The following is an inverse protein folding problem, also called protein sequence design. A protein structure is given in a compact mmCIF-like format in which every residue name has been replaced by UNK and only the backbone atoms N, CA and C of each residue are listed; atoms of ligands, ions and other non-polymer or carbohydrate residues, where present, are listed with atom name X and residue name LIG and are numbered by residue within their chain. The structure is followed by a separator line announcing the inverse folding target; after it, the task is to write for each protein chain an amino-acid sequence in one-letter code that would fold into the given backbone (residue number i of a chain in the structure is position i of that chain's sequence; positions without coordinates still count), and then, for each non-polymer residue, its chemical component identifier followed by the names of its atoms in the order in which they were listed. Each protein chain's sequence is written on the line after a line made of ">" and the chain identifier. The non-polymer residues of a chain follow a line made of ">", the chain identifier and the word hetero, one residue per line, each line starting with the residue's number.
data_IF_262242401967
#
_entry.id   IF_262242401967
#
_cell.length_a   1.000
_cell.length_b   1.000
_cell.length_c   1.000
_cell.angle_alpha   90.00
_cell.angle_beta   90.00
_cell.angle_gamma   90.00
#
_symmetry.space_group_name_H-M   'P 1'
#
loop_
_entity.id
_entity.type
_entity.pdbx_description
1 polymer ?
#
# COMPACT_ATOMS: atom_id res chain seq x y z
N UNK A 1 5.68 -16.47 2.68
CA UNK A 1 5.08 -15.73 1.23
C UNK A 1 3.48 -15.70 1.10
N UNK A 2 3.12 -17.03 0.52
CA UNK A 2 2.27 -17.46 -0.28
C UNK A 2 0.66 -17.13 0.28
N UNK A 3 0.52 -17.23 1.52
CA UNK A 3 -0.72 -16.88 2.21
C UNK A 3 -0.55 -15.58 2.88
N UNK A 4 0.35 -14.88 2.21
CA UNK A 4 0.04 -13.19 2.54
C UNK A 4 -0.67 -12.52 1.52
N UNK A 5 -1.49 -11.59 1.55
CA UNK A 5 -1.96 -10.64 0.69
C UNK A 5 -1.66 -9.09 1.32
N UNK A 6 -1.18 -8.41 0.31
CA UNK A 6 -1.04 -7.04 0.96
C UNK A 6 -2.33 -5.90 0.18
N UNK A 7 -2.36 -4.87 0.63
CA UNK A 7 -3.21 -3.99 -0.15
C UNK A 7 -2.12 -2.77 0.54
N UNK A 8 -1.94 -1.72 -1.08
CA UNK A 8 -1.63 -0.44 -0.90
C UNK A 8 -2.20 0.11 -1.13
N UNK A 9 -1.89 1.42 -0.13
CA UNK A 9 -2.91 2.80 0.43
C UNK A 9 -2.67 3.55 -0.90
N UNK A 10 -3.34 3.89 -1.83
CA UNK A 10 -3.16 4.74 -3.05
C UNK A 10 -4.20 5.67 -3.45
N UNK A 11 -4.99 6.13 -2.36
CA UNK A 11 -5.70 6.97 -2.88
C UNK A 11 -5.64 8.41 -2.05
N UNK A 12 -4.73 8.76 -1.79
CA UNK A 12 -4.24 10.17 -0.81
C UNK A 12 -4.29 11.30 -1.98
N UNK A 13 -4.75 12.29 -2.15
CA UNK A 13 -5.22 12.99 -2.85
C UNK A 13 -4.09 14.18 -2.95
N UNK A 14 -2.95 14.13 -2.23
CA UNK A 14 -1.53 14.68 -2.12
C UNK A 14 -1.83 16.43 -2.49
N UNK A 15 -2.33 16.99 -1.62
CA UNK A 15 -2.51 18.45 -1.51
C UNK A 15 -1.62 19.54 -1.71
N UNK A 16 -0.56 19.31 -0.76
CA UNK A 16 0.57 19.39 -0.29
C UNK A 16 1.62 19.76 -1.78
N UNK A 17 1.51 18.78 -2.39
CA UNK A 17 2.24 18.57 -3.39
C UNK A 17 1.57 19.23 -4.87
N UNK A 18 0.62 20.22 -4.84
CA UNK A 18 -0.01 20.74 -5.85
C UNK A 18 0.90 21.71 -6.42
N UNK A 19 1.28 22.11 -7.79
CA UNK A 19 0.53 21.48 -8.80
C UNK A 19 0.88 20.04 -9.88
N UNK A 20 1.79 19.25 -9.05
CA UNK A 20 2.63 18.02 -9.46
C UNK A 20 1.14 17.24 -9.37
N UNK A 21 0.24 17.05 -8.23
CA UNK A 21 -1.07 16.32 -7.84
C UNK A 21 -2.14 17.09 -8.60
N UNK A 22 -2.23 17.92 -9.54
CA UNK A 22 -3.10 18.13 -10.18
C UNK A 22 -3.87 17.30 -10.79
N UNK A 23 -3.64 16.47 -11.56
CA UNK A 23 -4.28 16.17 -12.65
C UNK A 23 -4.02 14.25 -12.20
N UNK A 24 -3.35 14.21 -11.12
CA UNK A 24 -2.60 12.70 -10.45
C UNK A 24 -3.01 12.50 -9.77
N UNK A 25 -2.55 11.22 -8.71
CA UNK A 25 -2.70 10.63 -7.15
C UNK A 25 -0.94 10.95 -7.45
N UNK A 26 -0.59 11.30 -5.81
CA UNK A 26 0.36 11.20 -5.33
C UNK A 26 1.66 10.23 -5.58
N UNK A 27 1.00 8.94 -5.55
CA UNK A 27 1.18 7.59 -5.88
C UNK A 27 1.90 7.26 -7.57
N UNK A 28 1.22 8.39 -8.25
CA UNK A 28 1.72 8.47 -9.57
C UNK A 28 2.26 9.50 -10.24
N UNK A 29 2.73 10.28 -9.40
CA UNK A 29 4.40 11.54 -9.51
C UNK A 29 5.12 10.81 -10.30
N UNK A 30 5.81 11.28 -10.83
CA UNK A 30 6.93 10.59 -11.45
C UNK A 30 8.08 11.29 -10.20
N UNK A 31 9.19 9.97 -10.37
CA UNK A 31 10.21 10.31 -9.32
C UNK A 31 11.92 9.48 -10.62
N UNK A 32 12.81 10.39 -10.09
CA UNK A 32 13.97 9.95 -10.54
C UNK A 32 14.20 9.56 -11.73
N UNK A 33 13.21 10.21 -12.69
CA UNK A 33 13.68 10.45 -14.21
C UNK A 33 12.26 9.05 -14.86
N UNK A 34 12.41 7.81 -14.77
CA UNK A 34 12.16 6.82 -14.99
C UNK A 34 11.00 6.32 -14.71
N UNK A 35 10.85 6.51 -12.91
CA UNK A 35 10.18 5.93 -11.81
C UNK A 35 8.64 6.70 -11.55
N UNK A 36 7.59 6.21 -10.50
CA UNK A 36 6.45 7.05 -9.61
C UNK A 36 6.80 6.42 -8.39
N UNK A 37 6.39 7.26 -7.54
CA UNK A 37 6.64 6.64 -6.23
C UNK A 37 5.98 5.18 -5.82
N UNK A 38 4.74 4.93 -6.42
CA UNK A 38 4.36 3.50 -6.38
C UNK A 38 5.33 2.37 -6.61
N UNK A 39 6.31 2.83 -7.01
CA UNK A 39 7.12 1.78 -7.95
C UNK A 39 8.25 0.87 -6.78
N UNK A 40 8.53 1.82 -5.95
CA UNK A 40 9.62 1.52 -5.01
C UNK A 40 8.54 0.67 -3.65
N UNK A 41 7.63 0.62 -3.29
CA UNK A 41 6.31 -0.18 -2.56
C UNK A 41 6.20 -1.56 -3.24
N UNK A 42 5.87 -1.34 -4.62
CA UNK A 42 5.80 -2.33 -5.68
C UNK A 42 6.96 -3.18 -5.63
N UNK A 43 8.41 -2.91 -5.96
CA UNK A 43 9.72 -3.77 -5.88
C UNK A 43 9.74 -4.39 -4.58
N UNK A 44 9.49 -3.56 -3.87
CA UNK A 44 9.63 -3.88 -2.20
C UNK A 44 8.82 -5.49 -1.77
N UNK A 45 7.71 -5.03 -2.42
CA UNK A 45 6.89 -6.34 -2.38
C UNK A 45 7.04 -7.67 -3.40
N UNK A 46 7.53 -7.27 -4.39
CA UNK A 46 8.23 -7.87 -5.58
C UNK A 46 9.53 -8.74 -4.78
N UNK A 47 10.45 -8.01 -4.46
CA UNK A 47 11.87 -8.19 -4.06
C UNK A 47 11.17 -9.03 -2.56
N UNK A 48 10.53 -9.14 -2.00
CA UNK A 48 9.87 -9.49 -0.55
C UNK A 48 9.39 -10.69 -1.07
N UNK A 49 8.72 -11.29 -2.65
CA UNK A 49 8.13 -12.23 -2.68
C UNK A 49 6.88 -11.79 -2.18
N UNK A 50 6.12 -11.05 -1.83
CA UNK A 50 4.76 -10.80 -1.81
C UNK A 50 4.30 -10.36 -3.69
N UNK A 51 3.11 -11.55 -3.93
CA UNK A 51 2.88 -11.97 -5.27
C UNK A 51 1.15 -11.47 -5.52
N UNK A 52 0.71 -11.36 -4.26
CA UNK A 52 -1.16 -11.10 -4.23
C UNK A 52 -1.21 -9.23 -3.44
N UNK A 53 -1.00 -8.71 -4.76
CA UNK A 53 -0.98 -7.24 -4.00
C UNK A 53 -2.55 -6.66 -4.94
N UNK A 54 -3.29 -5.76 -4.30
CA UNK A 54 -4.53 -4.96 -4.08
C UNK A 54 -3.65 -3.34 -4.21
N UNK A 55 -4.09 -2.49 -4.81
CA UNK A 55 -3.55 -1.15 -4.98
C UNK A 55 -5.05 -0.56 -4.69
N UNK A 56 -5.52 -0.31 -3.87
CA UNK A 56 -6.52 0.71 -3.52
C UNK A 56 -6.27 2.18 -3.96
N UNK A 57 -7.30 2.52 -4.74
CA UNK A 57 -7.02 3.61 -5.61
C UNK A 57 -8.59 4.33 -5.87
N UNK A 58 -8.49 5.90 -5.22
CA UNK A 58 -9.85 6.53 -5.36
C UNK A 58 -9.48 7.76 -6.36
N UNK A 59 -8.91 8.67 -5.77
CA UNK A 59 -9.13 9.99 -6.71
C UNK A 59 -8.26 9.92 -7.64
N UNK A 60 -8.50 10.67 -9.16
CA UNK A 60 -7.07 10.81 -10.12
C UNK A 60 -6.59 9.89 -10.38
N UNK A 61 -7.07 8.11 -10.72
CA UNK A 61 -6.39 6.91 -10.49
C UNK A 61 -6.14 6.80 -11.55
N UNK A 62 -6.77 7.28 -12.84
CA UNK A 62 -6.82 6.86 -14.73
C UNK A 62 -5.09 6.91 -14.85
N UNK A 63 -4.11 8.05 -14.30
CA UNK A 63 -2.90 7.55 -14.75
C UNK A 63 -2.27 6.45 -13.68
N UNK A 64 -2.78 5.99 -12.69
CA UNK A 64 -1.77 4.73 -12.05
C UNK A 64 -2.66 3.79 -12.37
N UNK A 65 -3.66 3.64 -12.72
CA UNK A 65 -4.37 2.69 -13.07
C UNK A 65 -3.49 2.03 -14.67
N UNK A 66 -3.33 3.05 -15.41
CA UNK A 66 -2.74 3.17 -16.80
C UNK A 66 -1.28 2.42 -16.69
N UNK A 67 -0.78 2.92 -15.85
CA UNK A 67 0.97 2.53 -15.07
C UNK A 67 0.66 1.35 -14.72
N UNK A 68 0.22 1.27 -13.30
CA UNK A 68 -0.03 -0.43 -13.18
C UNK A 68 -0.03 -1.66 -14.52
N UNK A 69 -1.50 -1.43 -15.11
CA UNK A 69 -1.61 -1.74 -16.32
C UNK A 69 -0.53 -2.54 -17.76
N UNK A 70 0.27 -1.36 -17.96
CA UNK A 70 1.31 -1.08 -18.56
C UNK A 70 3.07 -2.08 -17.85
N UNK A 71 2.84 -1.55 -16.72
CA UNK A 71 4.38 -1.62 -16.35
C UNK A 71 4.66 -2.96 -14.96
N UNK A 72 3.33 -2.99 -14.64
CA UNK A 72 3.37 -4.18 -13.38
C UNK A 72 2.33 -5.45 -13.92
N UNK A 73 1.60 -5.48 -15.45
CA UNK A 73 1.29 -6.82 -15.72
C UNK A 73 2.67 -7.89 -15.47
N UNK A 74 3.29 -8.14 -14.27
CA UNK A 74 4.33 -8.89 -14.43
C UNK A 74 3.51 -10.33 -13.78
N UNK A 75 2.32 -10.76 -13.60
CA UNK A 75 2.28 -12.13 -12.66
C UNK A 75 0.84 -12.53 -13.28
N UNK A 76 1.13 -14.13 -12.95
CA UNK A 76 -0.22 -15.09 -13.85
C UNK A 76 -0.61 -15.30 -13.26
N UNK A 77 -2.28 -14.58 -13.22
CA UNK A 77 -3.40 -14.42 -12.38
C UNK A 77 -4.09 -15.94 -12.08
N UNK A 78 -3.88 -16.80 -13.21
CA UNK A 78 -3.94 -18.55 -13.10
C UNK A 78 -2.90 -18.91 -12.17
N UNK A 79 -1.93 -18.47 -11.68
CA UNK A 79 -1.65 -19.01 -10.41
C UNK A 79 -1.69 -18.25 -9.19
N UNK A 80 -2.53 -17.60 -9.09
CA UNK A 80 -3.32 -16.72 -7.87
C UNK A 80 -2.63 -15.39 -7.47
N UNK A 81 -1.58 -14.88 -8.73
CA UNK A 81 -0.55 -13.93 -8.39
C UNK A 81 -0.97 -12.86 -9.33
N UNK A 82 -1.17 -11.46 -8.74
CA UNK A 82 -1.65 -10.04 -9.29
C UNK A 82 -1.23 -9.19 -8.15
N UNK A 83 -1.28 -8.27 -9.68
CA UNK A 83 -1.27 -6.86 -9.06
C UNK A 83 -2.35 -5.99 -9.57
N UNK A 84 -3.48 -6.07 -8.82
CA UNK A 84 -4.83 -5.41 -9.18
C UNK A 84 -5.20 -4.55 -8.47
N UNK A 85 -5.53 -2.97 -9.44
CA UNK A 85 -5.95 -1.94 -8.65
C UNK A 85 -7.56 -2.37 -8.81
N UNK A 86 -8.06 -1.73 -7.03
CA UNK A 86 -9.31 -1.94 -7.04
C UNK A 86 -9.67 -0.10 -6.69
N UNK A 87 -10.37 -0.08 -7.38
CA UNK A 87 -11.33 1.63 -7.17
C UNK A 87 -11.78 1.91 -5.93
N UNK A 88 -12.06 2.56 -5.60
CA UNK A 88 -13.09 2.68 -4.28
C UNK A 88 -14.67 2.48 -4.97
N UNK A 89 -15.41 1.92 -3.76
CA UNK A 89 -16.53 1.47 -4.22
C UNK A 89 -17.22 1.82 -3.66
N UNK A 90 -18.29 2.31 -3.74
CA UNK A 90 -19.85 2.44 -2.93
C UNK A 90 -20.44 1.15 -1.77
N UNK A 91 -19.62 0.54 -1.47
CA UNK A 91 -20.16 -1.22 -0.93
C UNK A 91 -21.06 -0.91 0.30
N UNK A 92 -20.51 0.04 1.36
CA UNK A 92 -21.05 0.28 2.60
C UNK A 92 -21.74 1.55 2.80
N UNK A 93 -22.13 1.89 1.77
CA UNK A 93 -23.21 3.13 1.55
C UNK A 93 -22.63 4.28 -0.10
N UNK A 94 -23.29 5.70 -0.06
CA UNK A 94 -22.91 5.97 -0.74
C UNK A 94 -21.58 6.83 -1.13
N UNK A 95 -21.08 7.00 0.25
CA UNK A 95 -19.70 7.52 0.53
C UNK A 95 -18.13 6.49 -0.17
N UNK A 96 -17.30 7.32 -0.83
CA UNK A 96 -16.47 6.98 -1.30
C UNK A 96 -15.45 6.75 0.72
N UNK A 97 -14.37 6.23 0.35
CA UNK A 97 -13.01 5.74 1.17
C UNK A 97 -13.10 7.19 2.10
N UNK A 98 -13.71 7.32 3.71
CA UNK A 98 -13.73 7.89 4.37
C UNK A 98 -12.44 8.59 5.24
N UNK A 99 -11.39 7.02 5.04
CA UNK A 99 -10.02 7.19 5.59
C UNK A 99 -9.24 5.95 4.95
N UNK A 100 -7.69 5.61 5.78
CA UNK A 100 -7.23 4.62 5.20
C UNK A 100 -8.04 3.19 5.92
N UNK A 101 -8.07 3.28 7.25
CA UNK A 101 -8.90 2.28 7.78
C UNK A 101 -10.75 1.94 6.51
N UNK A 102 -11.45 3.09 6.68
CA UNK A 102 -12.69 3.25 5.84
C UNK A 102 -11.80 1.90 4.11
N UNK A 103 -10.96 2.53 3.44
CA UNK A 103 -10.71 1.67 2.60
C UNK A 103 -10.54 0.45 2.66
N UNK A 104 -9.54 -0.48 3.60
CA UNK A 104 -9.74 -1.64 4.44
C UNK A 104 -10.55 -2.35 4.47
N UNK A 105 -11.81 -1.58 5.69
CA UNK A 105 -12.66 -2.10 5.74
C UNK A 105 -14.18 -2.67 4.82
N UNK A 106 -13.96 -1.18 3.95
CA UNK A 106 -14.62 -1.61 2.37
C UNK A 106 -14.54 -3.06 1.74
N UNK A 107 -13.10 -3.06 1.55
CA UNK A 107 -12.04 -4.41 1.32
C UNK A 107 -12.37 -5.76 1.85
N UNK A 108 -13.01 -5.89 3.04
CA UNK A 108 -12.75 -7.02 3.75
C UNK A 108 -13.20 -8.28 3.60
N UNK A 109 -14.32 -7.95 2.05
CA UNK A 109 -14.77 -9.22 1.48
C UNK A 109 -13.36 -9.59 0.94
N UNK A 110 -13.08 -8.71 0.16
CA UNK A 110 -11.34 -9.38 -0.62
C UNK A 110 -10.56 -10.24 0.45
N UNK A 111 -10.31 -9.80 1.58
CA UNK A 111 -9.58 -10.09 2.65
C UNK A 111 -10.26 -11.37 2.45
N UNK A 112 -11.04 -12.09 2.97
CA UNK A 112 -11.48 -13.08 3.80
C UNK A 112 -11.62 -14.15 2.63
N UNK A 113 -11.90 -13.60 1.57
CA UNK A 113 -12.43 -14.68 0.41
C UNK A 113 -10.61 -14.75 -0.36
N UNK A 114 -9.77 -14.30 -0.06
CA UNK A 114 -8.16 -14.56 -0.28
C UNK A 114 -7.88 -15.88 0.43
N UNK A 115 -8.27 -15.86 1.65
CA UNK A 115 -7.69 -17.00 2.77
C UNK A 115 -6.38 -16.38 3.06
N UNK A 116 -6.02 -15.52 3.05
CA UNK A 116 -4.84 -15.01 3.38
C UNK A 116 -4.50 -15.15 5.06
N UNK A 117 -3.33 -15.65 5.55
CA UNK A 117 -3.40 -15.50 6.78
C UNK A 117 -2.35 -14.65 7.42
N UNK A 118 -2.11 -13.63 6.53
CA UNK A 118 -1.15 -12.14 7.54
C UNK A 118 -1.54 -10.98 5.84
N UNK A 119 -1.83 -9.96 6.26
CA UNK A 119 -2.39 -8.61 5.63
C UNK A 119 -1.13 -7.67 5.59
N UNK A 120 -0.48 -7.33 5.01
CA UNK A 120 0.90 -6.00 5.06
C UNK A 120 -0.44 -5.08 4.40
N UNK A 121 -0.50 -3.66 5.07
CA UNK A 121 -0.96 -2.30 4.99
C UNK A 121 -0.24 -1.74 4.41
N UNK A 122 -0.21 -1.22 3.44
CA UNK A 122 1.17 -0.37 2.58
C UNK A 122 1.45 0.76 2.12
N UNK A 123 1.66 2.26 2.42
CA UNK A 123 1.91 2.96 1.44
C UNK A 123 2.19 3.24 0.20
N UNK A 124 1.42 3.91 -0.59
CA UNK A 124 2.14 3.75 -2.49
C UNK A 124 2.67 4.96 -2.80
N UNK A 125 3.13 5.92 -1.38
CA UNK A 125 3.64 7.30 -1.94
C UNK A 125 4.80 7.56 -1.12
N UNK A 126 5.51 6.74 -0.61
CA UNK A 126 7.32 6.76 0.48
C UNK A 126 7.64 5.88 -0.54
N UNK A 127 9.17 6.67 -0.47
CA UNK A 127 10.01 6.41 -1.52
C UNK A 127 10.97 5.56 -0.70
N UNK A 128 11.35 4.36 -0.34
CA UNK A 128 12.25 3.52 0.76
C UNK A 128 12.45 2.21 0.26
N UNK A 129 13.30 1.37 0.35
CA UNK A 129 13.76 0.16 0.05
C UNK A 129 13.51 -0.57 1.66
N UNK A 130 12.84 -1.46 1.77
CA UNK A 130 12.43 -2.67 2.63
C UNK A 130 12.46 -4.07 2.36
N UNK A 131 12.75 -4.87 3.19
CA UNK A 131 12.97 -6.50 3.12
C UNK A 131 11.54 -6.92 3.66
N UNK A 132 10.72 -7.14 3.23
CA UNK A 132 9.26 -7.60 4.26
C UNK A 132 9.36 -8.63 4.74
N UNK A 133 10.03 -9.38 4.26
CA UNK A 133 10.27 -11.10 4.93
C UNK A 133 10.70 -10.72 6.09
N UNK A 134 11.88 -9.62 6.77
CA UNK A 134 12.26 -9.97 8.22
C UNK A 134 11.20 -9.01 8.82
N UNK A 135 9.89 -8.46 8.31
CA UNK A 135 8.85 -7.93 9.43
C UNK A 135 7.91 -8.98 9.73
N UNK A 136 7.63 -9.78 8.42
CA UNK A 136 7.10 -11.26 8.85
C UNK A 136 7.46 -11.93 9.82
N UNK A 137 8.32 -12.09 9.71
CA UNK A 137 9.37 -13.00 10.52
C UNK A 137 9.31 -12.55 12.15
N UNK A 138 9.49 -11.37 12.15
CA UNK A 138 9.28 -10.98 12.95
C UNK A 138 8.00 -10.92 13.94
N UNK A 139 7.10 -10.17 13.09
CA UNK A 139 5.38 -10.52 13.24
C UNK A 139 5.30 -11.79 13.89
N UNK A 140 5.54 -12.75 13.42
CA UNK A 140 4.97 -14.45 13.74
C UNK A 140 6.34 -14.70 15.16
N UNK A 141 7.12 -14.40 15.01
CA UNK A 141 8.06 -14.92 16.40
C UNK A 141 7.29 -14.34 17.33
N UNK A 142 6.67 -12.96 17.28
CA UNK A 142 6.03 -12.13 18.70
C UNK A 142 4.70 -12.95 18.63
N UNK A 143 4.34 -13.59 18.07
CA UNK A 143 3.07 -13.76 17.72
C UNK A 143 1.93 -12.51 17.76
N UNK A 144 2.44 -11.45 17.23
CA UNK A 144 1.64 -10.04 17.85
C UNK A 144 0.83 -9.95 16.78
N UNK A 145 -0.94 -9.48 17.39
CA UNK A 145 -1.75 -9.07 16.75
C UNK A 145 -1.98 -8.25 15.49
N UNK A 146 -0.31 -7.04 15.53
CA UNK A 146 -0.12 -6.51 15.03
C UNK A 146 1.09 -5.11 15.00
N UNK A 147 2.00 -5.56 14.00
CA UNK A 147 3.53 -5.07 13.65
C UNK A 147 3.33 -4.09 12.74
N UNK A 148 4.13 -3.14 13.63
CA UNK A 148 3.83 -1.69 12.88
C UNK A 148 5.76 -1.20 12.73
N UNK A 149 5.68 -0.66 11.62
CA UNK A 149 7.11 -0.27 11.18
C UNK A 149 7.51 1.25 11.52
N UNK A 150 8.41 1.25 12.46
CA UNK A 150 8.70 2.89 13.36
C UNK A 150 9.80 3.31 12.88
N UNK A 151 10.13 4.53 12.73
CA UNK A 151 11.78 5.10 12.04
C UNK A 151 11.85 6.09 12.97
N UNK A 152 12.90 5.44 14.09
CA UNK A 152 13.60 6.86 14.85
C UNK A 152 13.73 8.15 14.42
N UNK A 153 13.39 8.93 14.96
CA UNK A 153 13.60 10.46 14.83
C UNK A 153 13.92 11.27 15.92
N UNK A 154 14.55 12.39 15.84
CA UNK A 154 14.59 13.02 16.73
C UNK A 154 13.03 14.18 16.96
N UNK A 155 13.32 13.81 18.70
CA UNK A 155 11.44 14.91 18.99
C UNK A 155 10.63 16.02 18.18
N UNK A 156 11.88 16.86 17.90
CA UNK A 156 11.90 18.06 17.80
C UNK A 156 10.72 18.45 15.98
N UNK A 157 11.51 16.60 15.23
CA UNK A 157 10.87 16.69 13.86
C UNK A 157 9.76 15.53 14.16
N UNK A 158 9.25 14.91 14.95
CA UNK A 158 8.57 13.72 15.35
C UNK A 158 7.39 14.11 15.27
N UNK A 159 6.82 15.46 15.40
CA UNK A 159 5.41 16.32 15.47
C UNK A 159 4.31 16.24 14.08
N UNK A 160 5.57 15.50 12.64
CA UNK A 160 4.82 15.64 11.49
C UNK A 160 4.43 14.11 11.32
N UNK A 161 4.57 13.06 12.61
CA UNK A 161 4.37 11.89 11.92
C UNK A 161 3.56 10.99 13.37
N UNK A 162 2.86 9.96 13.05
CA UNK A 162 2.40 9.58 14.51
C UNK A 162 3.45 8.76 15.23
N UNK A 163 2.83 9.10 16.37
CA UNK A 163 4.25 8.70 17.94
C UNK A 163 3.84 7.62 18.23
N UNK A 164 4.46 5.99 18.63
CA UNK A 164 4.38 5.25 19.46
C UNK A 164 5.30 5.14 19.86
N UNK A 165 5.12 5.04 22.06
CA UNK A 165 5.60 4.59 22.87
C UNK A 165 6.06 3.22 22.76
N UNK A 166 6.78 2.74 22.88
CA UNK A 166 7.42 1.42 23.09
C UNK A 166 7.72 1.15 24.64
N UNK A 167 7.69 0.02 25.06
CA UNK A 167 8.40 -0.10 26.43
C UNK A 167 9.90 -0.50 26.79
N UNK A 168 10.38 -0.73 27.50
CA UNK A 168 11.86 -0.66 27.53
C UNK A 168 12.99 -1.73 27.25
#
# INVERSE_FOLDING_TARGET
>A
MRSTLVMILAGGRGQRLHPLTKDRTKPAVPFGGVYRLIDFTLSNCVNSGLRRIYVLTQYKSDSLIRHLGLAWRIYNRELGEFIDPIPAQQRLGANWYLGTADAINQNVALIKRSGAKHLFVLSGDHVYKMNYHLMLDFHREHQADATIAALEKPKDVATRFGVAEVND
#
